data_IF_076242418627
#
_entry.id   IF_076242418627
#
_cell.length_a   1.000
_cell.length_b   1.000
_cell.length_c   1.000
_cell.angle_alpha   90.00
_cell.angle_beta   90.00
_cell.angle_gamma   90.00
#
_symmetry.space_group_name_H-M   'P 1'
#
loop_
_entity.id
_entity.type
_entity.pdbx_description
1 polymer ?
#
# COMPACT_ATOMS: atom_id res chain seq x y z
N UNK A 1 -42.48 -2.23 0.18
CA UNK A 1 -41.35 -2.40 0.01
C UNK A 1 -40.44 -2.65 0.70
N UNK A 2 -40.81 -2.56 2.42
CA UNK A 2 -39.64 -2.56 2.80
C UNK A 2 -39.67 -4.36 3.42
N UNK A 3 -39.94 -5.15 3.29
CA UNK A 3 -40.65 -6.96 3.66
C UNK A 3 -39.09 -7.11 2.08
N UNK A 4 -39.28 -6.43 0.96
CA UNK A 4 -38.63 -7.29 -0.03
C UNK A 4 -37.42 -6.63 0.23
N UNK A 5 -36.76 -5.60 0.99
CA UNK A 5 -35.44 -4.99 1.08
C UNK A 5 -34.94 -5.88 2.17
N UNK A 6 -35.63 -6.53 3.41
CA UNK A 6 -35.14 -7.36 4.60
C UNK A 6 -34.96 -8.80 3.98
N UNK A 7 -35.94 -9.34 2.87
CA UNK A 7 -35.63 -10.61 2.45
C UNK A 7 -33.93 -10.46 1.67
N UNK A 8 -34.07 -9.13 0.63
CA UNK A 8 -32.50 -9.23 0.00
C UNK A 8 -31.53 -8.68 0.97
N UNK A 9 -31.68 -8.33 1.68
CA UNK A 9 -30.54 -7.79 2.95
C UNK A 9 -29.90 -9.05 3.50
N UNK A 10 -30.86 -10.28 4.01
CA UNK A 10 -31.22 -11.42 4.24
C UNK A 10 -29.98 -12.70 3.73
N UNK A 11 -30.79 -12.32 2.16
CA UNK A 11 -29.91 -13.57 1.06
C UNK A 11 -27.74 -12.49 0.99
N UNK A 12 -28.17 -11.41 1.17
CA UNK A 12 -26.79 -10.63 0.55
C UNK A 12 -26.18 -11.10 2.75
N UNK A 13 -26.57 -11.09 3.41
CA UNK A 13 -26.21 -11.40 4.85
C UNK A 13 -25.53 -12.91 4.45
N UNK A 14 -26.49 -14.23 4.18
CA UNK A 14 -26.29 -15.32 3.99
C UNK A 14 -24.59 -15.74 3.01
N UNK A 15 -24.86 -15.18 1.97
CA UNK A 15 -23.97 -15.13 0.33
C UNK A 15 -22.49 -14.54 1.37
N UNK A 16 -22.61 -13.93 2.24
CA UNK A 16 -21.01 -12.89 2.96
C UNK A 16 -20.59 -13.96 3.79
N UNK A 17 -21.52 -14.30 4.78
CA UNK A 17 -20.96 -15.02 5.46
C UNK A 17 -20.89 -16.35 4.74
N UNK A 18 -21.06 -17.59 4.13
CA UNK A 18 -20.80 -18.36 2.99
C UNK A 18 -19.02 -17.78 2.95
N UNK A 19 -18.96 -16.65 2.05
CA UNK A 19 -17.75 -16.35 1.47
C UNK A 19 -16.77 -16.27 2.25
N UNK A 20 -17.32 -15.30 3.35
CA UNK A 20 -16.29 -15.15 4.84
C UNK A 20 -16.04 -16.68 5.09
N UNK A 21 -16.71 -17.39 5.60
CA UNK A 21 -16.25 -19.07 5.92
C UNK A 21 -15.07 -19.42 4.78
N UNK A 22 -16.03 -19.44 3.92
CA UNK A 22 -14.70 -20.69 3.01
C UNK A 22 -13.20 -19.27 3.05
N UNK A 23 -13.22 -18.05 2.48
CA UNK A 23 -12.00 -17.44 2.52
C UNK A 23 -11.08 -17.95 3.58
N UNK A 24 -11.75 -17.08 4.43
CA UNK A 24 -11.32 -17.37 6.60
C UNK A 24 -10.75 -18.75 6.73
N UNK A 25 -11.41 -20.00 6.34
CA UNK A 25 -10.88 -21.30 6.71
C UNK A 25 -9.39 -21.54 5.74
N UNK A 26 -9.49 -21.35 4.36
CA UNK A 26 -8.43 -21.22 3.30
C UNK A 26 -7.67 -20.19 3.53
N UNK A 27 -7.38 -19.38 4.06
CA UNK A 27 -6.45 -18.20 4.59
C UNK A 27 -5.91 -18.57 5.69
N UNK A 28 -6.41 -19.08 6.79
CA UNK A 28 -6.02 -19.20 8.07
C UNK A 28 -5.30 -20.54 7.75
N UNK A 29 -5.70 -21.39 7.11
CA UNK A 29 -4.81 -22.53 6.60
C UNK A 29 -4.00 -23.04 6.39
N UNK A 30 -3.58 -22.04 5.38
CA UNK A 30 -2.25 -21.72 4.52
C UNK A 30 -1.40 -20.86 4.89
N UNK A 31 -1.81 -19.57 6.43
CA UNK A 31 -0.52 -18.81 6.77
C UNK A 31 -0.13 -19.52 7.72
N UNK A 32 -0.98 -20.41 8.77
CA UNK A 32 -0.62 -21.63 9.04
C UNK A 32 0.14 -22.82 8.87
N UNK A 33 0.54 -23.06 7.86
CA UNK A 33 0.93 -24.08 7.36
C UNK A 33 2.30 -24.17 6.78
N UNK A 34 2.65 -22.22 6.76
CA UNK A 34 3.93 -21.79 6.53
C UNK A 34 4.47 -21.00 8.05
N UNK A 35 3.85 -21.38 9.26
CA UNK A 35 4.52 -21.19 10.48
C UNK A 35 3.99 -19.21 10.99
N UNK A 36 3.24 -18.69 10.06
CA UNK A 36 2.43 -17.53 10.44
C UNK A 36 1.92 -17.86 11.24
N UNK A 37 2.18 -17.16 12.79
CA UNK A 37 1.32 -17.26 14.16
C UNK A 37 0.25 -15.51 13.80
N UNK A 38 -0.24 -15.82 12.74
CA UNK A 38 -1.91 -14.44 13.14
C UNK A 38 -2.92 -14.25 13.98
N UNK A 39 -2.86 -15.55 15.03
CA UNK A 39 -3.87 -15.83 16.07
C UNK A 39 -3.28 -16.18 17.77
N UNK A 40 -3.58 -15.43 18.43
CA UNK A 40 -5.11 -14.65 18.43
C UNK A 40 -5.03 -13.56 18.18
N UNK A 41 -6.16 -12.60 17.83
CA UNK A 41 -6.02 -11.72 16.99
C UNK A 41 -5.84 -10.38 18.32
N UNK A 42 -5.02 -9.47 18.09
CA UNK A 42 -5.30 -8.67 18.71
C UNK A 42 -6.22 -8.06 19.20
N UNK A 43 -6.52 -7.40 20.86
CA UNK A 43 -7.68 -7.16 21.29
C UNK A 43 -7.59 -5.87 21.04
N UNK A 44 -6.85 -4.79 20.80
CA UNK A 44 -6.96 -3.72 20.56
C UNK A 44 -7.85 -3.40 18.41
N UNK A 45 -7.94 -4.44 18.15
CA UNK A 45 -8.13 -4.48 16.87
C UNK A 45 -9.13 -5.78 16.49
N UNK A 46 -9.36 -5.74 17.25
CA UNK A 46 -10.50 -7.24 17.57
C UNK A 46 -11.84 -7.00 16.97
N UNK A 47 -12.30 -5.46 17.01
CA UNK A 47 -13.73 -5.20 16.32
C UNK A 47 -13.61 -4.24 15.35
N UNK A 48 -12.26 -4.47 14.74
CA UNK A 48 -12.33 -3.82 13.80
C UNK A 48 -12.59 -4.83 12.13
N UNK A 49 -13.69 -4.64 11.96
CA UNK A 49 -14.33 -5.67 10.58
C UNK A 49 -13.40 -5.91 9.95
N UNK A 50 -12.26 -5.04 8.98
CA UNK A 50 -11.40 -5.54 7.83
C UNK A 50 -10.59 -6.25 8.56
N UNK A 51 -10.07 -6.16 9.72
CA UNK A 51 -9.04 -6.91 10.68
C UNK A 51 -9.42 -8.44 11.23
N UNK A 52 -10.81 -8.50 11.23
CA UNK A 52 -11.20 -9.68 12.51
C UNK A 52 -11.09 -10.81 10.79
N UNK A 53 -11.81 -10.49 9.55
CA UNK A 53 -11.82 -11.42 8.61
C UNK A 53 -10.49 -11.02 7.82
N UNK A 54 -9.87 -11.98 7.06
CA UNK A 54 -9.36 -11.89 5.81
C UNK A 54 -10.30 -11.66 4.22
N UNK A 55 -11.33 -11.68 4.81
CA UNK A 55 -12.21 -11.72 3.26
C UNK A 55 -12.37 -10.13 2.54
N UNK A 56 -12.44 -9.50 3.29
CA UNK A 56 -12.62 -7.71 3.04
C UNK A 56 -11.38 -7.85 2.10
N UNK A 57 -9.60 -7.59 2.82
CA UNK A 57 -9.20 -7.76 1.93
C UNK A 57 -8.74 -8.72 0.39
N UNK A 58 -9.31 -10.32 0.98
CA UNK A 58 -9.15 -10.78 -0.25
C UNK A 58 -9.95 -10.67 -1.45
N UNK A 59 -11.30 -9.85 -1.03
CA UNK A 59 -12.59 -9.50 -1.99
C UNK A 59 -11.66 -8.26 -2.91
N UNK A 60 -11.00 -7.23 -1.81
CA UNK A 60 -10.84 -6.14 -2.95
C UNK A 60 -9.31 -6.23 -3.52
N UNK A 61 -8.45 -7.16 -3.23
CA UNK A 61 -7.68 -8.04 -4.16
C UNK A 61 -7.68 -8.76 -5.26
N UNK A 62 -9.20 -9.38 -5.31
CA UNK A 62 -9.40 -10.19 -6.55
C UNK A 62 -10.17 -8.93 -6.97
N UNK A 63 -10.71 -8.05 -6.74
CA UNK A 63 -11.37 -7.09 -7.49
C UNK A 63 -10.47 -6.32 -8.24
N UNK A 64 -9.52 -5.79 -7.23
CA UNK A 64 -8.13 -5.35 -7.61
C UNK A 64 -7.08 -5.85 -9.00
N UNK A 65 -7.20 -7.33 -9.07
CA UNK A 65 -6.33 -7.97 -10.06
C UNK A 65 -7.12 -7.68 -10.67
N UNK A 66 -8.89 -8.36 -11.24
CA UNK A 66 -10.15 -8.43 -12.25
C UNK A 66 -10.15 -7.22 -12.67
N UNK A 67 -9.86 -5.73 -11.87
CA UNK A 67 -10.13 -4.53 -12.62
C UNK A 67 -9.02 -4.27 -13.65
N UNK A 68 -7.83 -4.51 -13.20
CA UNK A 68 -6.37 -4.47 -13.80
C UNK A 68 -6.87 -5.77 -15.07
N UNK A 69 -6.80 -6.27 -14.92
CA UNK A 69 -6.65 -7.28 -16.54
C UNK A 69 -8.36 -6.85 -17.62
N UNK A 70 -9.22 -6.83 -16.84
CA UNK A 70 -9.95 -5.78 -17.50
C UNK A 70 -9.76 -4.55 -18.17
N UNK A 71 -9.15 -4.09 -17.38
CA UNK A 71 -9.21 -2.62 -17.83
C UNK A 71 -7.83 -2.08 -18.59
N UNK A 72 -6.81 -3.24 -18.55
CA UNK A 72 -5.55 -3.75 -19.87
C UNK A 72 -6.06 -4.17 -21.35
N UNK A 73 -6.90 -5.34 -20.87
CA UNK A 73 -7.81 -5.72 -22.06
C UNK A 73 -8.31 -4.37 -23.06
N UNK A 74 -9.09 -3.95 -22.38
CA UNK A 74 -9.99 -3.07 -23.20
C UNK A 74 -9.39 -1.68 -23.26
N UNK A 75 -8.27 -1.69 -22.68
CA UNK A 75 -7.26 -0.38 -22.97
C UNK A 75 -6.80 -0.16 -24.48
N UNK A 76 -6.12 -1.69 -24.27
CA UNK A 76 -5.48 -2.34 -25.80
C UNK A 76 -5.76 -2.49 -26.89
N UNK A 77 -7.25 -2.62 -26.93
CA UNK A 77 -8.57 -2.69 -27.84
C UNK A 77 -9.34 -1.38 -28.56
N UNK A 78 -9.07 -0.64 -27.51
CA UNK A 78 -9.79 0.70 -27.90
C UNK A 78 -8.28 1.46 -28.46
N UNK A 79 -7.53 1.73 -27.91
CA UNK A 79 -6.17 2.40 -28.51
C UNK A 79 -5.61 1.85 -29.90
N UNK A 80 -5.83 0.75 -30.16
CA UNK A 80 -5.55 0.51 -31.85
C UNK A 80 -6.88 1.01 -32.42
N UNK A 81 -7.89 1.63 -32.02
CA UNK A 81 -9.06 1.99 -32.84
C UNK A 81 -8.74 3.68 -32.58
N UNK A 82 -7.98 4.17 -31.30
CA UNK A 82 -8.22 5.70 -31.55
C UNK A 82 -6.74 6.25 -30.80
N UNK A 83 -6.66 6.35 -32.04
CA UNK A 83 -5.19 7.10 -31.89
C UNK A 83 -5.27 8.81 -31.86
N UNK A 84 -6.20 9.34 -31.78
CA UNK A 84 -6.87 10.54 -32.15
C UNK A 84 -8.19 11.29 -31.30
N UNK A 85 -8.37 10.65 -29.77
CA UNK A 85 -9.55 11.06 -28.58
C UNK A 85 -8.43 11.01 -27.08
N UNK A 86 -6.93 11.60 -27.27
CA UNK A 86 -6.61 11.72 -25.83
C UNK A 86 -6.47 13.29 -24.88
N UNK A 87 -7.80 13.42 -24.75
CA UNK A 87 -8.11 14.30 -23.97
C UNK A 87 -8.79 13.30 -22.52
N UNK A 88 -8.06 13.53 -21.65
CA UNK A 88 -8.60 13.22 -20.44
C UNK A 88 -9.86 14.28 -19.71
N UNK A 89 -10.66 13.94 -19.38
CA UNK A 89 -11.71 14.65 -19.22
C UNK A 89 -11.83 15.81 -17.57
N UNK A 90 -11.55 16.63 -17.86
CA UNK A 90 -11.62 17.82 -16.65
C UNK A 90 -11.80 17.33 -15.47
N UNK A 91 -12.70 16.84 -15.29
CA UNK A 91 -13.53 16.01 -13.76
C UNK A 91 -12.26 14.68 -13.19
N UNK A 92 -11.52 13.76 -14.09
CA UNK A 92 -10.86 13.12 -13.86
C UNK A 92 -9.17 13.95 -13.65
N UNK A 93 -8.98 15.07 -13.55
CA UNK A 93 -8.26 16.03 -13.35
C UNK A 93 -8.15 16.26 -12.20
N UNK A 94 -9.45 17.10 -12.13
CA UNK A 94 -10.08 17.53 -10.52
C UNK A 94 -10.11 16.40 -9.23
N UNK A 95 -10.31 15.38 -10.10
CA UNK A 95 -10.56 13.90 -9.23
C UNK A 95 -8.80 13.65 -8.42
N UNK A 96 -7.95 13.72 -9.47
CA UNK A 96 -6.43 13.28 -9.35
C UNK A 96 -5.97 14.37 -8.00
N UNK A 97 -6.35 15.69 -8.31
CA UNK A 97 -5.79 16.55 -7.36
C UNK A 97 -6.42 16.51 -5.93
N UNK A 98 -7.32 16.06 -6.20
CA UNK A 98 -8.28 15.99 -4.62
C UNK A 98 -8.03 14.94 -4.02
N UNK A 99 -7.29 13.55 -4.67
CA UNK A 99 -7.04 12.19 -4.60
C UNK A 99 -5.49 12.61 -3.70
N UNK A 100 -4.74 13.40 -4.59
CA UNK A 100 -3.47 13.11 -3.89
C UNK A 100 -3.47 14.21 -2.63
N UNK A 101 -4.07 15.15 -2.59
CA UNK A 101 -4.29 16.47 -1.37
C UNK A 101 -4.50 15.40 -0.01
N UNK A 102 -5.74 14.24 -0.54
CA UNK A 102 -6.15 13.50 0.55
C UNK A 102 -4.94 12.15 0.82
N UNK A 103 -4.11 12.21 0.09
CA UNK A 103 -3.31 11.42 0.10
C UNK A 103 -2.23 11.79 1.24
N UNK A 104 -1.79 12.72 1.10
CA UNK A 104 -0.93 13.45 1.77
C UNK A 104 -1.01 13.99 2.86
N UNK A 105 -2.45 14.41 3.22
CA UNK A 105 -2.79 14.67 4.79
C UNK A 105 -2.90 13.54 5.00
N UNK A 106 -3.56 12.40 4.74
CA UNK A 106 -3.77 10.79 5.25
C UNK A 106 -2.36 10.67 5.96
N UNK A 107 -1.54 10.22 4.96
CA UNK A 107 0.14 10.19 4.86
C UNK A 107 0.77 10.90 5.90
N UNK A 108 0.51 12.44 6.50
CA UNK A 108 1.13 13.65 7.56
C UNK A 108 0.53 13.13 8.88
N UNK A 109 -1.29 12.43 8.53
CA UNK A 109 -1.68 12.56 10.10
C UNK A 109 -0.91 10.50 10.37
N UNK A 110 -0.43 9.53 9.33
CA UNK A 110 0.00 8.32 9.73
C UNK A 110 1.28 8.47 10.29
N UNK A 111 2.17 10.02 10.14
CA UNK A 111 3.32 9.59 10.08
C UNK A 111 3.39 10.56 11.42
N UNK A 112 2.94 11.67 11.37
CA UNK A 112 2.83 12.07 13.05
C UNK A 112 2.13 11.16 14.16
N UNK A 113 1.10 10.91 13.62
CA UNK A 113 0.60 9.45 15.05
C UNK A 113 1.56 8.39 15.10
N UNK A 114 2.04 8.17 14.19
CA UNK A 114 3.00 7.36 14.95
C UNK A 114 4.27 7.58 15.49
N UNK A 115 4.83 8.75 15.41
CA UNK A 115 5.75 9.28 16.31
C UNK A 115 4.98 9.85 17.59
N UNK A 116 3.82 10.37 17.63
CA UNK A 116 3.26 10.58 18.55
C UNK A 116 2.96 9.62 19.49
N UNK A 117 2.29 8.48 19.41
CA UNK A 117 2.02 7.29 19.96
C UNK A 117 3.84 6.67 20.23
N UNK A 118 4.49 6.70 19.47
CA UNK A 118 6.12 6.20 19.98
C UNK A 118 6.40 6.77 21.15
N UNK A 119 6.48 8.41 21.28
CA UNK A 119 7.04 8.92 21.92
C UNK A 119 5.85 8.40 23.64
N UNK A 120 4.76 8.72 23.29
CA UNK A 120 3.43 8.20 24.19
C UNK A 120 4.18 7.30 25.34
N UNK A 121 4.43 6.24 24.23
CA UNK A 121 4.78 4.82 25.02
C UNK A 121 5.87 4.53 24.71
N UNK A 122 7.23 5.63 24.99
CA UNK A 122 8.55 5.25 25.31
C UNK A 122 9.66 4.83 24.51
N UNK A 123 9.02 4.57 23.50
CA UNK A 123 9.08 3.69 22.02
C UNK A 123 11.15 3.75 21.69
N UNK A 124 11.86 2.75 21.74
CA UNK A 124 13.35 3.32 21.03
C UNK A 124 12.89 3.52 19.63
N UNK A 125 14.21 3.57 18.99
CA UNK A 125 14.20 3.57 17.30
C UNK A 125 13.99 2.28 16.63
N UNK A 126 14.28 0.96 17.75
CA UNK A 126 13.93 -0.01 17.13
C UNK A 126 13.98 -1.24 18.78
N UNK A 127 13.50 -2.60 19.03
CA UNK A 127 13.50 -3.29 20.07
C UNK A 127 12.19 -2.84 20.74
N UNK A 128 11.19 -2.49 20.07
CA UNK A 128 9.95 -2.23 21.18
C UNK A 128 9.31 -3.85 21.17
N UNK A 129 8.83 -3.99 22.08
CA UNK A 129 7.71 -5.39 22.46
C UNK A 129 6.65 -4.30 21.87
N UNK A 130 5.37 -5.11 21.04
CA UNK A 130 4.01 -4.77 20.87
C UNK A 130 3.45 -5.13 22.56
N UNK A 131 2.36 -3.76 22.38
CA UNK A 131 1.68 -4.32 23.54
C UNK A 131 0.12 -4.09 23.65
N UNK A 132 -0.38 -4.61 24.16
CA UNK A 132 -1.84 -5.04 24.01
C UNK A 132 -2.77 -3.64 24.56
N UNK A 133 -2.45 -3.03 25.82
CA UNK A 133 -2.92 -1.59 26.00
C UNK A 133 -2.56 -0.15 25.03
N UNK A 134 -1.89 -0.41 24.12
CA UNK A 134 -1.76 0.13 23.31
C UNK A 134 -2.19 0.93 22.12
N UNK A 135 -3.50 0.77 22.16
CA UNK A 135 -4.56 1.05 21.61
C UNK A 135 -4.78 2.41 20.70
N UNK A 136 -3.81 3.01 20.72
CA UNK A 136 -3.88 4.87 20.52
C UNK A 136 -2.84 4.24 18.88
N UNK A 137 -1.72 3.12 19.38
CA UNK A 137 -0.64 2.84 17.90
C UNK A 137 -1.20 2.11 17.31
N UNK A 138 -2.63 0.70 17.72
CA UNK A 138 -3.11 0.40 16.94
C UNK A 138 -3.87 0.45 15.60
N UNK A 139 -4.61 2.08 16.24
CA UNK A 139 -5.51 2.44 15.28
C UNK A 139 -5.03 3.29 14.44
N UNK A 140 -3.62 3.78 14.82
CA UNK A 140 -2.75 4.83 13.92
C UNK A 140 -2.55 3.31 12.53
N UNK A 141 -1.85 2.31 12.63
CA UNK A 141 -1.60 1.25 11.76
C UNK A 141 -2.48 0.23 11.29
N UNK A 142 -3.81 0.41 11.76
CA UNK A 142 -5.11 -0.12 11.49
C UNK A 142 -5.34 1.42 10.05
N UNK A 143 -5.12 2.28 10.68
CA UNK A 143 -5.62 2.98 9.43
C UNK A 143 -4.22 3.26 8.11
N UNK A 144 -3.22 3.13 8.33
CA UNK A 144 -2.26 2.52 7.93
C UNK A 144 -2.48 1.38 6.85
N UNK A 145 -2.57 0.35 7.31
CA UNK A 145 -3.55 -1.14 6.33
C UNK A 145 -4.21 -0.83 5.65
N UNK A 146 -5.75 0.10 6.24
CA UNK A 146 -6.59 0.62 5.10
C UNK A 146 -6.37 1.43 4.07
N UNK A 147 -5.08 2.58 4.38
CA UNK A 147 -4.39 3.50 3.34
C UNK A 147 -4.25 2.40 2.11
N UNK A 148 -3.28 1.56 2.73
CA UNK A 148 -2.79 0.69 1.62
C UNK A 148 -3.86 -0.30 0.69
N UNK A 149 -5.05 -0.22 0.58
CA UNK A 149 -6.50 -0.95 0.26
C UNK A 149 -7.20 0.51 -1.35
N UNK A 150 -7.20 1.75 -0.02
CA UNK A 150 -7.50 2.55 -1.00
C UNK A 150 -6.31 2.67 -2.03
N UNK A 151 -5.00 2.83 -2.16
CA UNK A 151 -3.84 2.94 -2.75
C UNK A 151 -4.12 2.36 -3.52
N UNK A 152 -4.90 1.24 -3.84
CA UNK A 152 -5.23 1.04 -5.43
C UNK A 152 -5.90 1.37 -6.66
N UNK A 153 -6.26 2.87 -5.82
CA UNK A 153 -7.25 3.60 -6.79
C UNK A 153 -6.43 4.60 -7.35
N UNK A 154 -4.77 4.58 -7.00
CA UNK A 154 -3.61 4.79 -7.60
C UNK A 154 -3.85 4.07 -9.50
N UNK A 155 -3.76 3.07 -9.17
CA UNK A 155 -3.56 2.02 -10.56
C UNK A 155 -5.14 1.99 -11.12
N UNK A 156 -6.29 2.66 -10.90
CA UNK A 156 -7.41 2.91 -11.20
C UNK A 156 -7.36 3.93 -12.28
N UNK A 157 -6.72 5.28 -11.71
CA UNK A 157 -6.27 6.33 -12.06
C UNK A 157 -5.39 6.07 -13.14
N UNK A 158 -4.67 5.40 -13.33
CA UNK A 158 -3.91 4.76 -14.28
C UNK A 158 -4.76 4.13 -15.13
N UNK A 159 -5.16 3.60 -15.22
CA UNK A 159 -6.13 2.61 -16.38
C UNK A 159 -6.65 3.83 -16.69
N UNK A 160 -7.94 4.70 -16.09
CA UNK A 160 -8.96 5.50 -16.60
C UNK A 160 -8.21 6.51 -17.37
N UNK A 161 -6.56 7.20 -17.24
CA UNK A 161 -5.40 7.92 -18.10
C UNK A 161 -5.10 6.91 -19.00
N UNK A 162 -5.06 5.56 -19.71
CA UNK A 162 -4.45 4.85 -20.55
C UNK A 162 -3.04 4.72 -20.25
N UNK A 163 -2.42 4.97 -18.99
CA UNK A 163 -1.14 4.45 -18.59
C UNK A 163 -0.75 3.37 -18.38
N UNK A 164 -1.07 2.57 -19.29
CA UNK A 164 -0.77 0.99 -19.24
C UNK A 164 0.83 0.76 -18.36
N UNK A 165 1.29 1.60 -19.37
CA UNK A 165 2.89 1.05 -19.00
C UNK A 165 3.34 1.74 -17.25
N UNK A 166 2.68 2.30 -16.70
CA UNK A 166 3.23 2.73 -15.71
C UNK A 166 2.34 1.63 -14.94
N UNK A 167 1.78 0.55 -14.68
CA UNK A 167 1.06 -0.69 -14.16
C UNK A 167 2.11 -1.75 -14.58
N UNK A 168 3.14 -1.60 -14.04
CA UNK A 168 4.29 -2.37 -14.13
C UNK A 168 3.86 -4.14 -12.92
N UNK A 169 4.81 -4.50 -13.08
CA UNK A 169 5.16 -5.89 -12.50
C UNK A 169 4.93 -5.43 -10.76
N UNK A 170 6.25 -4.45 -10.68
CA UNK A 170 6.44 -4.08 -9.55
C UNK A 170 5.60 -3.23 -8.48
N UNK A 171 4.44 -2.55 -9.87
CA UNK A 171 3.61 -1.93 -9.12
C UNK A 171 2.59 -2.59 -8.01
N UNK A 172 2.05 -3.56 -9.63
CA UNK A 172 1.07 -5.43 -9.12
C UNK A 172 1.28 -5.42 -7.83
N UNK A 173 2.74 -6.17 -7.91
CA UNK A 173 3.62 -6.95 -6.70
C UNK A 173 3.44 -5.87 -5.43
N UNK A 174 3.93 -5.19 -5.64
CA UNK A 174 4.45 -4.02 -4.27
C UNK A 174 2.51 -3.72 -3.63
N UNK A 175 1.92 -3.45 -4.54
CA UNK A 175 0.13 -2.68 -4.05
C UNK A 175 -0.37 -4.26 -2.98
N UNK A 176 -0.33 -5.31 -3.65
CA UNK A 176 -0.85 -6.80 -3.69
C UNK A 176 -0.07 -7.33 -2.11
N UNK A 177 1.27 -7.49 -2.07
CA UNK A 177 1.60 -7.96 -1.20
C UNK A 177 1.77 -7.24 0.21
N UNK A 178 1.84 -5.66 0.29
CA UNK A 178 1.83 -4.74 0.98
C UNK A 178 0.68 -4.65 2.00
N UNK A 179 -0.61 -4.84 1.21
CA UNK A 179 -1.99 -4.81 1.96
C UNK A 179 -1.68 -5.67 2.43
N UNK A 180 -1.45 -7.30 2.03
CA UNK A 180 -1.74 -8.23 2.76
C UNK A 180 -0.33 -8.05 4.13
N UNK A 181 0.34 -8.19 4.11
CA UNK A 181 1.26 -8.13 5.01
C UNK A 181 0.83 -7.19 6.28
N UNK A 182 -0.05 -6.14 5.39
CA UNK A 182 -0.24 -5.03 7.06
C UNK A 182 -1.69 -5.39 7.88
N UNK A 183 -2.58 -6.20 6.55
CA UNK A 183 -3.08 -6.76 7.00
C UNK A 183 -2.77 -7.87 8.75
N UNK A 184 -1.84 -8.88 8.05
CA UNK A 184 -1.22 -9.48 9.53
C UNK A 184 -0.84 -8.99 10.60
N UNK A 185 -0.01 -7.86 10.24
CA UNK A 185 0.79 -6.85 11.07
C UNK A 185 -0.77 -6.49 12.29
N UNK A 186 -1.58 -5.80 11.36
CA UNK A 186 -2.79 -5.50 11.91
C UNK A 186 -3.66 -6.05 12.87
N UNK A 187 -3.98 -7.28 12.33
CA UNK A 187 -4.08 -8.48 13.50
C UNK A 187 -3.36 -9.09 14.45
N UNK A 188 -2.17 -9.24 13.86
CA UNK A 188 -1.42 -9.99 15.07
C UNK A 188 -0.78 -8.67 16.08
N UNK A 189 0.14 -7.96 15.81
CA UNK A 189 0.49 -6.94 16.55
C UNK A 189 0.91 -5.58 15.94
N UNK A 190 -0.14 -4.63 15.53
CA UNK A 190 -0.23 -3.47 15.65
C UNK A 190 0.32 -2.33 16.27
N UNK A 191 1.72 -2.66 16.21
CA UNK A 191 2.20 -1.70 17.04
C UNK A 191 3.75 -2.23 17.60
N UNK A 192 4.56 -1.98 18.88
CA UNK A 192 6.21 -2.63 18.81
C UNK A 192 6.90 -1.77 17.60
N UNK A 193 7.39 -2.56 17.05
CA UNK A 193 8.39 -2.30 15.95
C UNK A 193 7.77 -2.40 14.42
N UNK A 194 6.67 -2.65 14.39
CA UNK A 194 5.59 -2.13 13.11
C UNK A 194 5.83 -0.44 12.82
N UNK A 195 5.72 0.60 14.04
CA UNK A 195 5.26 1.88 13.98
C UNK A 195 6.42 2.72 12.98
N UNK A 196 7.82 2.16 13.24
CA UNK A 196 9.45 2.39 12.52
C UNK A 196 8.41 2.44 10.86
N UNK A 197 8.35 1.27 10.28
CA UNK A 197 8.37 1.01 9.20
C UNK A 197 7.01 1.69 8.52
N UNK A 198 6.05 1.86 9.09
CA UNK A 198 4.91 2.84 8.79
C UNK A 198 4.72 4.43 8.76
N UNK A 199 5.55 4.60 10.11
CA UNK A 199 6.15 6.31 9.73
C UNK A 199 7.27 6.91 9.12
N UNK A 200 7.71 5.81 8.62
CA UNK A 200 8.92 5.93 7.43
C UNK A 200 8.37 6.11 6.11
N UNK A 201 7.42 4.93 6.00
CA UNK A 201 6.86 5.09 4.37
C UNK A 201 5.85 5.89 4.57
N UNK A 202 4.97 6.22 5.63
CA UNK A 202 4.06 7.67 5.67
C UNK A 202 4.75 8.63 5.04
N UNK A 203 6.02 9.01 5.66
CA UNK A 203 7.13 10.20 5.15
C UNK A 203 6.88 9.99 3.79
N UNK A 204 7.40 9.09 3.20
CA UNK A 204 8.09 8.90 1.75
C UNK A 204 6.77 8.78 0.84
N UNK A 205 5.23 8.65 1.52
CA UNK A 205 4.45 8.79 1.04
C UNK A 205 4.09 10.47 0.41
N UNK A 206 4.26 11.60 1.33
CA UNK A 206 4.03 12.32 1.26
C UNK A 206 4.77 13.01 0.79
N UNK A 207 5.93 12.98 0.27
CA UNK A 207 6.90 12.96 -0.52
C UNK A 207 6.15 12.95 -2.02
N UNK A 208 6.38 11.23 -1.77
CA UNK A 208 5.35 10.98 -3.56
C UNK A 208 4.42 11.22 -3.96
N UNK A 209 3.26 11.76 -2.96
CA UNK A 209 2.10 12.22 -3.44
C UNK A 209 1.90 13.80 -3.43
N UNK A 210 3.29 14.59 -3.03
CA UNK A 210 3.32 15.45 -3.46
C UNK A 210 3.83 15.95 -4.76
N UNK A 211 4.38 15.02 -4.92
CA UNK A 211 5.35 14.95 -6.80
C UNK A 211 4.56 14.98 -7.49
N UNK A 212 3.29 14.02 -7.37
CA UNK A 212 2.44 13.36 -8.12
C UNK A 212 1.32 14.67 -8.17
N UNK A 213 1.18 15.43 -7.20
CA UNK A 213 0.48 16.55 -7.00
C UNK A 213 1.15 17.66 -7.86
N UNK A 214 2.21 17.86 -7.84
CA UNK A 214 3.10 19.21 -8.80
C UNK A 214 2.66 18.87 -10.14
N UNK A 215 2.83 17.51 -10.31
CA UNK A 215 3.07 16.76 -11.93
C UNK A 215 1.89 16.97 -12.29
N UNK A 216 0.46 17.35 -11.74
CA UNK A 216 -0.61 17.18 -11.97
C UNK A 216 -1.40 18.54 -12.32
N UNK A 217 -0.35 19.56 -11.68
CA UNK A 217 -1.01 20.98 -11.25
C UNK A 217 0.10 21.56 -12.38
N UNK A 218 0.62 21.05 -13.14
CA UNK A 218 1.77 21.90 -13.84
C UNK A 218 1.75 21.25 -15.49
N UNK A 219 0.60 20.59 -15.43
CA UNK A 219 0.17 20.38 -16.48
C UNK A 219 1.31 19.22 -17.84
N UNK A 220 1.24 19.54 -19.54
CA UNK A 220 2.14 19.06 -19.98
C UNK A 220 2.83 19.60 -20.45
N UNK A 221 3.77 20.57 -19.98
CA UNK A 221 4.46 21.66 -20.60
C UNK A 221 5.84 21.03 -19.89
N UNK A 222 6.58 20.63 -21.11
CA UNK A 222 7.81 19.92 -20.61
C UNK A 222 8.69 21.00 -20.11
N UNK A 223 8.97 22.06 -20.30
CA UNK A 223 9.62 23.01 -19.72
C UNK A 223 9.78 23.29 -18.23
N UNK A 224 8.46 23.38 -17.98
CA UNK A 224 8.21 23.84 -16.56
C UNK A 224 8.00 22.68 -15.72
N UNK A 225 8.06 21.83 -16.49
CA UNK A 225 8.32 19.96 -15.88
C UNK A 225 9.40 19.77 -15.31
N UNK A 226 10.44 20.17 -16.42
CA UNK A 226 11.92 20.07 -15.74
C UNK A 226 11.97 20.80 -15.06
N UNK A 227 12.24 22.24 -15.01
CA UNK A 227 12.29 22.95 -13.65
C UNK A 227 11.68 22.68 -12.60
N UNK A 228 10.55 22.37 -12.22
CA UNK A 228 9.89 22.19 -10.92
C UNK A 228 9.83 20.82 -10.61
N UNK A 229 9.97 19.73 -11.29
CA UNK A 229 9.81 18.24 -10.75
C UNK A 229 11.48 17.55 -11.47
N UNK A 230 12.36 18.11 -11.16
CA UNK A 230 13.83 17.66 -11.08
C UNK A 230 14.31 16.80 -10.01
N UNK A 231 13.31 16.92 -9.28
CA UNK A 231 13.74 16.21 -7.45
C UNK A 231 13.28 14.49 -8.09
N UNK A 232 12.70 14.47 -9.14
CA UNK A 232 11.79 12.76 -9.63
C UNK A 232 12.41 12.10 -9.17
N UNK A 233 14.01 12.08 -9.64
CA UNK A 233 14.85 10.89 -9.23
C UNK A 233 15.81 10.85 -8.26
N UNK A 234 15.42 11.87 -7.25
CA UNK A 234 15.52 11.53 -5.83
C UNK A 234 15.00 10.91 -4.90
N UNK A 235 13.55 11.02 -5.28
CA UNK A 235 12.32 10.51 -5.14
C UNK A 235 12.28 9.09 -5.17
N UNK A 236 13.11 8.77 -6.14
CA UNK A 236 13.27 6.78 -6.34
C UNK A 236 14.19 6.71 -5.42
N UNK A 237 15.28 7.63 -5.14
CA UNK A 237 16.53 7.29 -4.00
C UNK A 237 15.88 7.04 -2.84
N UNK A 238 15.05 7.85 -2.81
CA UNK A 238 14.79 8.04 -0.77
C UNK A 238 13.69 6.76 -0.72
N UNK A 239 12.55 6.59 -1.59
CA UNK A 239 12.80 5.13 -1.54
C UNK A 239 13.07 3.92 -1.57
N UNK A 240 14.57 3.92 -1.88
CA UNK A 240 15.53 2.78 -1.86
C UNK A 240 16.11 2.99 -0.54
N UNK A 241 16.48 4.15 -0.27
CA UNK A 241 16.83 4.38 1.03
C UNK A 241 15.74 3.87 2.39
N UNK A 242 14.68 4.01 2.01
CA UNK A 242 13.73 3.34 3.08
C UNK A 242 13.48 2.18 3.00
N UNK A 243 14.09 1.52 2.14
CA UNK A 243 13.60 -0.07 1.91
C UNK A 243 15.20 -0.67 2.63
N UNK A 244 16.26 -0.02 2.60
CA UNK A 244 17.26 -0.57 3.13
C UNK A 244 16.87 -0.29 4.43
N UNK A 245 16.82 0.75 5.28
CA UNK A 245 16.14 1.23 6.77
C UNK A 245 15.42 0.15 7.41
N UNK A 246 14.24 0.18 6.30
CA UNK A 246 13.75 -1.43 6.91
C UNK A 246 14.07 -2.70 6.97
N UNK A 247 14.98 -2.83 5.99
CA UNK A 247 16.19 -4.42 6.24
C UNK A 247 16.89 -3.83 7.00
N UNK A 248 17.53 -3.07 7.55
CA UNK A 248 18.38 -2.92 8.92
C UNK A 248 17.79 -2.89 10.31
N UNK A 249 16.50 -2.43 10.27
CA UNK A 249 15.44 -3.02 10.78
C UNK A 249 15.26 -4.05 11.32
N UNK A 250 14.97 -4.82 10.12
CA UNK A 250 14.39 -6.14 10.27
C UNK A 250 15.16 -7.02 10.92
N UNK A 251 16.74 -6.60 10.52
CA UNK A 251 18.15 -7.26 10.78
C UNK A 251 18.61 -7.58 12.37
N UNK A 252 17.94 -6.17 12.83
CA UNK A 252 17.90 -5.54 14.28
C UNK A 252 16.88 -6.52 14.86
N UNK A 253 16.11 -6.54 14.57
CA UNK A 253 14.73 -7.05 15.03
C UNK A 253 14.69 -8.41 15.10
N UNK A 254 15.21 -9.02 14.04
CA UNK A 254 14.95 -10.79 13.80
C UNK A 254 16.45 -11.35 14.97
N UNK A 255 17.28 -9.97 15.65
CA UNK A 255 18.20 -10.63 16.68
C UNK A 255 17.85 -10.53 17.83
N UNK A 256 17.27 -9.21 17.73
CA UNK A 256 17.31 -8.64 19.28
C UNK A 256 15.98 -8.20 20.09
N UNK A 257 15.35 -8.18 19.06
CA UNK A 257 13.51 -7.86 19.17
C UNK A 257 12.80 -8.89 19.70
N UNK A 258 12.10 -8.03 21.35
CA UNK A 258 10.75 -8.97 21.57
C UNK A 258 9.57 -9.13 20.64
N UNK A 259 9.85 -8.16 19.82
CA UNK A 259 8.46 -8.26 18.51
C UNK A 259 8.61 -10.05 17.86
N UNK A 260 7.04 -9.79 17.21
CA UNK A 260 6.86 -11.67 16.95
C UNK A 260 7.72 -11.84 15.70
N UNK A 261 8.55 -13.03 16.17
CA UNK A 261 10.10 -13.12 14.74
C UNK A 261 9.96 -13.36 13.70
N UNK A 262 8.65 -13.79 13.68
CA UNK A 262 8.13 -13.93 11.93
C UNK A 262 7.54 -13.23 11.40
N UNK A 263 7.37 -12.05 11.65
CA UNK A 263 7.21 -9.98 11.49
C UNK A 263 8.61 -9.38 11.04
N UNK A 264 9.29 -9.73 11.83
CA UNK A 264 10.50 -9.14 11.43
C UNK A 264 11.59 -10.05 10.48
N UNK A 265 11.63 -11.80 10.27
CA UNK A 265 11.83 -12.09 8.91
C UNK A 265 11.20 -11.76 7.91
N UNK A 266 9.76 -11.86 7.91
CA UNK A 266 8.87 -11.45 6.85
C UNK A 266 9.59 -9.89 6.05
N UNK A 267 9.52 -9.25 7.09
CA UNK A 267 9.82 -7.62 6.74
C UNK A 267 11.07 -7.56 5.92
N UNK A 268 12.11 -8.72 6.86
CA UNK A 268 13.15 -9.21 5.74
C UNK A 268 13.21 -9.17 4.48
N UNK A 269 12.50 -10.52 4.09
CA UNK A 269 12.39 -11.46 3.06
C UNK A 269 11.86 -10.46 2.23
N UNK A 270 10.77 -9.53 2.37
CA UNK A 270 10.59 -8.67 1.70
C UNK A 270 11.14 -7.38 1.22
N UNK A 271 11.76 -6.75 2.11
CA UNK A 271 12.64 -5.87 1.80
C UNK A 271 13.97 -6.05 0.82
N UNK A 272 14.24 -7.23 0.80
CA UNK A 272 14.96 -7.78 -0.24
C UNK A 272 14.57 -7.96 -1.89
N UNK A 273 13.18 -8.61 -1.64
CA UNK A 273 12.14 -8.56 -2.77
C UNK A 273 12.65 -7.12 -3.39
N UNK A 274 11.88 -6.32 -2.54
CA UNK A 274 11.64 -4.57 -3.30
C UNK A 274 12.66 -4.23 -3.60
N UNK A 275 14.21 -3.96 -2.73
CA UNK A 275 15.21 -3.62 -3.01
C UNK A 275 15.99 -3.96 -4.55
N UNK A 276 15.64 -5.39 -5.21
CA UNK A 276 16.06 -5.78 -6.46
C UNK A 276 14.92 -5.43 -7.29
N UNK A 277 13.49 -5.50 -7.15
CA UNK A 277 12.62 -5.13 -8.30
C UNK A 277 12.40 -3.35 -8.10
N UNK A 278 13.20 -2.52 -7.19
CA UNK A 278 12.92 -1.23 -7.51
C UNK A 278 14.65 -0.57 -7.72
N UNK A 279 15.57 -1.83 -7.70
CA UNK A 279 16.94 -1.41 -7.94
C UNK A 279 16.80 -1.39 -9.73
N UNK A 280 16.18 -2.15 -9.66
CA UNK A 280 16.06 -2.95 -11.72
C UNK A 280 15.35 -1.72 -12.13
N UNK A 281 13.96 -1.36 -11.50
CA UNK A 281 13.74 -0.03 -12.24
C UNK A 281 13.79 0.93 -12.14
N UNK A 282 15.54 1.14 -11.56
CA UNK A 282 15.74 2.56 -11.20
C UNK A 282 17.36 2.48 -12.56
N UNK A 283 18.06 1.47 -12.58
CA UNK A 283 18.69 0.82 -13.24
C UNK A 283 18.15 1.33 -15.15
N UNK A 284 17.24 0.87 -15.03
CA UNK A 284 16.60 0.80 -16.20
C UNK A 284 15.88 2.31 -16.94
N UNK A 285 15.49 3.28 -16.03
CA UNK A 285 14.38 4.71 -15.76
C UNK A 285 15.87 5.46 -16.12
N UNK A 286 17.00 5.30 -15.15
CA UNK A 286 18.15 6.04 -15.20
C UNK A 286 19.21 6.15 -15.56
N UNK A 287 19.83 5.01 -15.15
CA UNK A 287 20.99 4.66 -15.79
C UNK A 287 21.27 4.15 -17.35
N UNK A 288 20.47 3.38 -17.63
CA UNK A 288 20.45 2.80 -19.27
C UNK A 288 20.25 4.12 -19.97
N UNK A 289 19.19 4.89 -19.80
CA UNK A 289 18.38 5.84 -20.95
C UNK A 289 19.91 7.17 -20.75
N UNK A 290 20.64 7.38 -19.72
CA UNK A 290 22.15 8.10 -19.92
C UNK A 290 22.83 7.69 -20.92
N UNK A 291 23.36 6.34 -20.37
CA UNK A 291 24.26 5.89 -21.46
C UNK A 291 24.20 5.75 -22.90
N UNK A 292 22.81 5.36 -23.68
CA UNK A 292 22.27 5.59 -24.29
C UNK A 292 22.48 6.98 -25.13
N UNK A 293 22.32 8.40 -24.55
CA UNK A 293 22.73 9.59 -24.85
C UNK A 293 24.21 9.87 -25.40
N UNK A 294 24.91 9.50 -24.08
CA UNK A 294 26.24 9.18 -24.63
C UNK A 294 26.89 8.48 -25.84
N UNK A 295 25.79 7.64 -26.13
CA UNK A 295 26.52 7.49 -27.30
C UNK A 295 25.83 7.32 -28.61
#
# INVERSE_FOLDING_TARGET
MEMISSNFIRRLSKIWGQWDLLVSSNIFFIVRSIGWDVDPISPATEDFIAVKSPTFLISSLLSYIVIIGFGRTRIKRTQRKQDLLKRNPSWLHFFVIIHNIFLILLSLYMCFGCILEARRNKYHVWGNQYKQNEVGMAKIIYIFYISKIYEFVDTFIMLLKGNIKQISFLHVYHHATISFIWWMITRKAPGGDAYFSAALNSWVHVCMYTYYLSAALLGKNKHVRQKYLWWGKYLTQLQILQFVLNLLQAMYCSAYSPYPQWISRLLFVYMLSLLVLFGQFYYSKHIALEKRKIR
#
